data_IF_711411321346
#
_entry.id   IF_711411321346
#
_cell.length_a   1.000
_cell.length_b   1.000
_cell.length_c   1.000
_cell.angle_alpha   90.00
_cell.angle_beta   90.00
_cell.angle_gamma   90.00
#
_symmetry.space_group_name_H-M   'P 1'
#
loop_
_entity.id
_entity.type
_entity.pdbx_description
1 polymer ?
#
# COMPACT_ATOMS: atom_id res chain seq x y z
N UNK A 1 1.26 -59.25 -8.49
CA UNK A 1 0.08 -58.82 -8.36
C UNK A 1 -0.26 -57.80 -7.26
N UNK A 2 0.50 -58.43 -5.49
CA UNK A 2 0.33 -57.33 -4.26
C UNK A 2 1.45 -56.26 -4.33
N UNK A 3 2.35 -56.43 -5.14
CA UNK A 3 3.07 -55.17 -4.76
C UNK A 3 2.90 -54.18 -5.79
N UNK A 4 1.77 -54.07 -6.73
CA UNK A 4 1.60 -53.19 -7.90
C UNK A 4 0.54 -52.20 -7.20
N UNK A 5 -0.26 -52.48 -6.29
CA UNK A 5 -1.52 -51.95 -5.40
C UNK A 5 -0.77 -51.27 -4.06
N UNK A 6 0.26 -50.91 -4.07
CA UNK A 6 0.96 -50.75 -2.76
C UNK A 6 1.37 -49.21 -3.45
N UNK A 7 1.46 -49.49 -5.00
CA UNK A 7 2.56 -47.85 -5.39
C UNK A 7 1.27 -47.27 -5.05
N UNK A 8 -0.04 -47.82 -6.17
CA UNK A 8 -0.94 -46.79 -6.45
C UNK A 8 -0.99 -45.45 -4.98
N UNK A 9 -1.10 -46.83 -4.07
CA UNK A 9 -1.84 -45.79 -2.65
C UNK A 9 -0.92 -44.86 -2.25
N UNK A 10 0.57 -45.05 -2.46
CA UNK A 10 1.31 -44.33 -1.95
C UNK A 10 1.58 -42.46 -2.88
N UNK A 11 1.34 -43.36 -4.01
CA UNK A 11 1.20 -41.95 -4.99
C UNK A 11 -0.02 -40.86 -4.57
N UNK A 12 -1.03 -41.37 -4.35
CA UNK A 12 -2.44 -40.95 -3.99
C UNK A 12 -2.36 -40.21 -2.68
N UNK A 13 -1.15 -40.70 -1.80
CA UNK A 13 -1.01 -39.66 -0.27
C UNK A 13 -0.18 -38.60 -0.76
N UNK A 14 1.04 -38.86 -2.28
CA UNK A 14 1.91 -37.27 -2.14
C UNK A 14 1.47 -36.55 -3.18
N UNK A 15 -0.14 -36.56 -3.68
CA UNK A 15 -0.70 -36.23 -4.69
C UNK A 15 -1.54 -35.22 -3.52
N UNK A 16 -1.79 -35.53 -2.50
CA UNK A 16 -2.69 -34.73 -1.42
C UNK A 16 -1.71 -33.18 -1.03
N UNK A 17 -0.58 -33.13 -0.79
CA UNK A 17 0.22 -32.51 -0.94
C UNK A 17 -0.16 -31.25 -2.05
N UNK A 18 -1.25 -31.28 -2.46
CA UNK A 18 -1.42 -30.01 -2.95
C UNK A 18 -1.58 -28.80 -1.88
N UNK A 19 0.09 -28.04 -2.17
CA UNK A 19 0.21 -26.80 -1.93
C UNK A 19 -1.35 -25.92 -1.82
N UNK A 20 -1.91 -25.77 -0.52
CA UNK A 20 -3.27 -25.14 -0.40
C UNK A 20 -2.27 -23.73 -0.11
N UNK A 21 -1.92 -23.29 -1.49
CA UNK A 21 -1.61 -21.35 -1.94
C UNK A 21 -3.38 -21.56 -1.17
N UNK A 22 -3.18 -21.14 0.46
CA UNK A 22 -4.04 -20.08 0.95
C UNK A 22 -4.23 -19.18 0.01
N UNK A 23 -5.28 -18.64 -0.74
CA UNK A 23 -5.00 -16.93 -1.54
C UNK A 23 -4.95 -16.13 -0.44
N UNK A 24 -3.85 -15.32 -0.36
CA UNK A 24 -3.15 -14.82 0.45
C UNK A 24 -4.52 -13.20 0.89
N UNK A 25 -5.43 -13.68 1.88
CA UNK A 25 -6.50 -12.80 1.50
C UNK A 25 -6.53 -11.50 1.46
N UNK A 26 -5.01 -10.60 1.54
CA UNK A 26 -5.02 -9.17 2.14
C UNK A 26 -3.46 -8.93 0.68
N UNK A 27 -4.31 -8.89 -0.31
CA UNK A 27 -4.03 -7.74 -1.45
C UNK A 27 -4.11 -6.69 -1.10
N UNK A 28 -2.96 -5.26 -0.35
CA UNK A 28 -3.30 -4.66 -0.31
C UNK A 28 -3.47 -3.73 -1.23
N UNK A 29 -4.17 -2.58 -1.05
CA UNK A 29 -4.94 -1.87 -1.91
C UNK A 29 -4.18 -1.18 -2.72
N UNK A 30 -3.84 -1.09 -3.88
CA UNK A 30 -2.69 -0.92 -4.57
C UNK A 30 -2.58 1.13 -4.57
N UNK A 31 -3.53 1.42 -4.22
CA UNK A 31 -3.36 3.16 -3.51
C UNK A 31 -2.50 3.10 -2.12
N UNK A 32 -2.00 2.37 -1.84
CA UNK A 32 -1.34 2.24 -0.24
C UNK A 32 0.42 2.34 -1.14
N UNK A 33 0.99 2.01 -2.17
CA UNK A 33 1.98 1.16 -2.86
C UNK A 33 2.47 2.57 -3.47
N UNK A 34 1.51 3.46 -3.71
CA UNK A 34 1.71 4.36 -4.40
C UNK A 34 2.19 5.86 -3.39
N UNK A 35 3.86 6.44 -3.78
CA UNK A 35 4.20 7.05 -3.51
C UNK A 35 3.36 8.33 -3.08
N UNK A 36 3.44 9.27 -1.84
CA UNK A 36 2.57 10.75 -1.82
C UNK A 36 3.56 11.98 -2.36
N UNK A 37 4.88 11.58 -2.27
CA UNK A 37 5.53 12.64 -2.64
C UNK A 37 6.95 11.98 -3.73
N UNK A 38 7.87 12.88 -4.65
CA UNK A 38 8.98 11.78 -4.80
C UNK A 38 10.11 12.93 -4.39
N UNK A 39 10.58 11.71 -3.68
CA UNK A 39 11.81 11.76 -3.02
C UNK A 39 11.69 13.21 -2.14
N UNK A 40 10.68 13.14 -1.15
CA UNK A 40 10.13 14.07 -0.42
C UNK A 40 9.36 15.81 -0.78
N UNK A 41 9.75 15.59 -2.19
CA UNK A 41 9.15 17.12 -2.86
C UNK A 41 7.71 16.72 -3.34
N UNK A 42 6.69 18.10 -2.89
CA UNK A 42 5.57 17.64 -3.15
C UNK A 42 5.40 18.12 -4.90
N UNK A 43 6.16 18.91 -5.44
CA UNK A 43 5.82 19.50 -6.84
C UNK A 43 5.33 20.53 -7.08
N UNK A 44 5.02 21.48 -6.04
CA UNK A 44 4.38 22.89 -5.71
C UNK A 44 5.51 23.70 -5.64
N UNK A 45 5.39 24.81 -6.37
CA UNK A 45 6.55 26.00 -6.01
C UNK A 45 5.88 27.15 -5.94
N UNK A 46 6.80 27.74 -5.42
CA UNK A 46 5.97 29.37 -5.63
C UNK A 46 6.83 30.14 -6.33
N UNK A 47 6.75 31.28 -7.24
CA UNK A 47 8.09 31.36 -8.09
C UNK A 47 6.97 33.32 -8.36
N UNK A 48 7.45 33.74 -7.48
CA UNK A 48 7.54 35.30 -7.07
C UNK A 48 8.55 36.10 -6.05
N UNK A 49 8.89 37.62 -6.20
CA UNK A 49 9.49 38.54 -6.03
C UNK A 49 9.18 38.70 -4.12
N UNK A 50 10.39 37.95 -3.44
CA UNK A 50 9.78 37.58 -2.09
C UNK A 50 9.65 39.45 -1.46
N UNK A 51 10.37 40.56 -2.12
CA UNK A 51 10.24 41.71 -1.58
C UNK A 51 8.72 42.67 -1.92
N UNK A 52 8.37 41.85 -2.63
CA UNK A 52 6.97 42.12 -3.24
C UNK A 52 6.04 41.63 -1.84
N UNK A 53 5.11 43.08 -1.64
CA UNK A 53 4.35 42.17 -0.23
C UNK A 53 2.97 41.40 -0.80
N UNK A 54 2.58 41.87 -1.99
CA UNK A 54 1.38 41.20 -2.33
C UNK A 54 1.80 40.14 -3.02
N UNK A 55 3.11 39.59 -3.25
CA UNK A 55 3.37 38.12 -3.78
C UNK A 55 3.20 37.72 -2.57
N UNK A 56 3.03 37.44 -1.56
CA UNK A 56 2.84 36.75 -0.50
C UNK A 56 1.60 36.47 0.00
N UNK A 57 0.29 37.18 -0.62
CA UNK A 57 -1.12 37.28 -0.65
C UNK A 57 -1.21 36.32 -1.66
N UNK A 58 -0.55 36.06 -2.76
CA UNK A 58 -1.21 34.90 -3.68
C UNK A 58 -0.27 33.67 -3.66
N UNK A 59 1.04 33.59 -2.13
CA UNK A 59 1.34 32.60 -1.32
C UNK A 59 0.46 31.42 -0.59
N UNK A 60 -0.47 32.39 -0.08
CA UNK A 60 -1.84 32.66 0.98
C UNK A 60 -2.97 31.51 0.45
N UNK A 61 -2.76 32.26 -1.48
CA UNK A 61 -4.12 31.78 -1.96
C UNK A 61 -4.33 31.04 -3.20
N UNK A 62 -3.17 30.58 -3.32
CA UNK A 62 -2.63 29.53 -4.23
C UNK A 62 -1.77 28.13 -3.85
N UNK A 63 -0.92 28.56 -3.35
CA UNK A 63 0.15 27.67 -2.87
C UNK A 63 -0.34 26.90 -1.63
N UNK A 64 -0.69 27.41 -1.04
CA UNK A 64 -0.85 26.91 0.72
C UNK A 64 -2.27 25.87 0.44
N UNK A 65 -3.00 26.44 -0.09
CA UNK A 65 -4.67 25.41 -0.84
C UNK A 65 -3.89 24.08 -1.39
N UNK A 66 -3.41 24.34 -2.41
CA UNK A 66 -2.43 23.54 -3.87
C UNK A 66 -1.91 22.17 -2.74
N UNK A 67 -1.03 22.48 -1.44
CA UNK A 67 -0.10 21.97 -0.63
C UNK A 67 -1.29 20.96 0.74
N UNK A 68 -2.29 21.68 1.40
CA UNK A 68 -3.24 21.11 1.77
C UNK A 68 -3.81 19.74 0.60
N UNK A 69 -4.41 20.28 -0.22
CA UNK A 69 -4.90 18.96 -1.24
C UNK A 69 -4.48 18.01 -1.51
N UNK A 70 -3.10 18.37 -1.44
CA UNK A 70 -2.13 17.08 -1.98
C UNK A 70 -1.71 16.02 -0.73
N UNK A 71 -1.51 16.85 0.77
CA UNK A 71 -1.78 16.24 2.12
C UNK A 71 -3.11 15.48 2.37
N UNK A 72 -4.02 16.13 1.58
CA UNK A 72 -5.56 15.09 2.07
C UNK A 72 -5.51 13.88 1.15
N UNK A 73 -4.89 14.04 -0.01
CA UNK A 73 -4.44 12.81 -1.07
C UNK A 73 -3.52 11.96 -0.16
N UNK A 74 -2.45 12.33 0.19
CA UNK A 74 -1.67 11.08 0.74
C UNK A 74 -2.05 10.85 2.26
N UNK A 75 -3.28 11.64 3.44
CA UNK A 75 -3.81 10.68 3.98
C UNK A 75 -4.90 9.59 3.70
N UNK A 76 -5.62 9.68 2.55
CA UNK A 76 -6.24 8.83 2.12
C UNK A 76 -5.45 7.87 1.84
N UNK A 77 -4.53 7.67 1.15
CA UNK A 77 -3.62 6.72 0.98
C UNK A 77 -2.63 5.73 2.08
N UNK A 78 -1.96 6.71 2.84
CA UNK A 78 -1.63 6.69 4.78
C UNK A 78 -2.89 5.71 5.08
N UNK A 79 -4.16 6.04 4.86
CA UNK A 79 -5.60 5.24 5.25
C UNK A 79 -5.45 4.01 4.94
N UNK A 80 -5.40 3.55 3.59
CA UNK A 80 -5.45 2.91 2.49
C UNK A 80 -4.21 1.51 3.59
N UNK A 81 -3.00 1.87 3.81
CA UNK A 81 -1.87 1.12 4.03
C UNK A 81 -2.44 0.74 5.25
N UNK A 82 -2.76 1.47 6.69
CA UNK A 82 -3.18 1.01 7.81
C UNK A 82 -4.24 0.23 7.63
N UNK A 83 -5.12 0.22 6.62
CA UNK A 83 -5.89 -0.39 7.02
C UNK A 83 -5.26 -2.10 6.31
N UNK A 84 -4.42 -1.75 4.96
CA UNK A 84 -3.89 -3.33 4.77
C UNK A 84 -3.22 -4.05 5.96
N UNK A 85 -2.17 -3.37 7.36
CA UNK A 85 -1.44 -3.78 7.50
C UNK A 85 -2.32 -4.67 9.00
N UNK A 86 -3.83 -3.54 9.29
CA UNK A 86 -4.70 -4.57 10.09
C UNK A 86 -5.07 -5.66 9.91
N UNK A 87 -5.65 -5.61 8.59
CA UNK A 87 -5.87 -6.69 7.86
C UNK A 87 -4.70 -7.71 7.35
N UNK A 88 -3.63 -7.97 7.47
CA UNK A 88 -2.34 -8.51 7.46
C UNK A 88 -2.23 -9.21 9.37
N UNK A 89 -2.35 -8.22 10.33
CA UNK A 89 -1.85 -8.57 10.91
C UNK A 89 -3.38 -9.45 11.95
N UNK A 90 -4.47 -9.17 11.44
CA UNK A 90 -5.52 -10.07 12.18
C UNK A 90 -5.52 -11.59 11.16
N UNK A 91 -4.61 -11.60 10.06
CA UNK A 91 -4.25 -12.73 9.60
C UNK A 91 -3.70 -13.59 10.15
N UNK A 92 -2.99 -13.07 11.00
CA UNK A 92 -1.74 -13.51 11.88
C UNK A 92 -0.17 -13.43 11.05
N UNK A 93 -0.15 -12.76 9.70
CA UNK A 93 0.86 -12.65 8.77
C UNK A 93 2.52 -11.27 9.53
N UNK A 94 1.36 -11.06 9.91
CA UNK A 94 2.37 -9.56 10.72
C UNK A 94 1.69 -9.68 12.23
N UNK A 95 2.83 -8.93 13.36
CA UNK A 95 2.09 -8.11 14.42
C UNK A 95 2.31 -6.70 14.45
N UNK A 96 1.02 -5.83 14.50
CA UNK A 96 1.54 -4.33 15.08
C UNK A 96 1.75 -4.73 16.57
N UNK A 97 2.53 -3.46 16.35
CA UNK A 97 3.16 -2.92 18.01
C UNK A 97 2.23 -2.11 18.43
#
# INVERSE_FOLDING_TARGET
MRTALIAIAVAALLAGCGRITRPVPAQCNEICLLPCTVNGDAGVRWEADPNNAEAWDELGGEVVPTLIGKLQTCEVRRGACVQCLQRLDKAGIIHLK
#
